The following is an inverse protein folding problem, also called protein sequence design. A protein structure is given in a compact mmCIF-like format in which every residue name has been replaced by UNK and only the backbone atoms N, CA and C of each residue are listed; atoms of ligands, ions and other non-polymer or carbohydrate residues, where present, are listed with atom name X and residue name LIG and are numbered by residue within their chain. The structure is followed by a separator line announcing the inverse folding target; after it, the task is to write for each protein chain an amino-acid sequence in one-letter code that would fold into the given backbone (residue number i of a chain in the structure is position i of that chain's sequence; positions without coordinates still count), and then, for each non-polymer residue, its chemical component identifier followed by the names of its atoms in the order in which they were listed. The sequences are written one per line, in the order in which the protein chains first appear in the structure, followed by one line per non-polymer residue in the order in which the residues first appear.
data_IF_555145923648
#
_entry.id   IF_555145923648
#
_cell.length_a   1.000
_cell.length_b   1.000
_cell.length_c   1.000
_cell.angle_alpha   90.00
_cell.angle_beta   90.00
_cell.angle_gamma   90.00
#
_symmetry.space_group_name_H-M   'P 1'
#
loop_
_entity.id
_entity.type
_entity.pdbx_description
1 polymer ?
#
# COMPACT_ATOMS: atom_id res chain seq x y z
N UNK A 1 45.97 0.55 7.60
CA UNK A 1 45.10 -0.51 8.23
C UNK A 1 43.81 0.20 8.04
N UNK A 2 42.70 -0.13 7.40
CA UNK A 2 42.58 -1.11 6.50
C UNK A 2 41.78 -1.44 4.81
N UNK A 3 42.31 -1.48 4.18
CA UNK A 3 41.48 -1.56 2.78
C UNK A 3 40.34 -2.74 2.11
N UNK A 4 41.15 -3.61 3.26
CA UNK A 4 40.43 -5.21 2.84
C UNK A 4 38.82 -5.28 3.29
N UNK A 5 38.01 -4.82 3.99
CA UNK A 5 36.59 -4.86 4.07
C UNK A 5 36.12 -3.99 3.15
N UNK A 6 35.88 -3.37 2.55
CA UNK A 6 35.57 -2.71 1.26
C UNK A 6 35.53 -3.45 0.03
N UNK A 7 36.57 -3.96 -0.20
CA UNK A 7 36.95 -5.48 -1.26
C UNK A 7 36.35 -6.42 -1.06
N UNK A 8 36.01 -7.01 0.14
CA UNK A 8 34.83 -8.17 0.52
C UNK A 8 33.44 -8.06 0.19
N UNK A 9 32.98 -6.89 0.20
CA UNK A 9 31.76 -6.47 -0.08
C UNK A 9 31.39 -5.81 -1.64
N UNK A 10 32.01 -5.86 -2.00
CA UNK A 10 32.12 -5.25 -3.57
C UNK A 10 32.32 -6.47 -4.55
N UNK A 11 32.75 -7.82 -4.23
CA UNK A 11 33.02 -9.13 -4.74
C UNK A 11 31.54 -9.83 -5.01
N UNK A 12 30.63 -9.40 -4.03
CA UNK A 12 29.10 -9.77 -4.09
C UNK A 12 28.46 -9.96 -4.72
N UNK A 13 28.20 -8.52 -5.18
CA UNK A 13 27.12 -8.45 -6.22
C UNK A 13 27.42 -7.28 -7.52
N UNK A 14 27.30 -7.88 -8.89
CA UNK A 14 27.70 -7.24 -10.11
C UNK A 14 26.12 -6.31 -10.18
N UNK A 15 25.64 -6.48 -9.94
CA UNK A 15 24.31 -4.89 -9.93
C UNK A 15 24.71 -4.20 -8.63
N UNK A 16 25.24 -3.75 -8.03
CA UNK A 16 25.36 -2.85 -6.88
C UNK A 16 26.73 -2.29 -7.75
N UNK A 17 27.77 -3.05 -7.62
CA UNK A 17 28.89 -2.20 -9.21
C UNK A 17 28.49 -1.46 -10.44
N UNK A 18 27.57 -1.94 -11.14
CA UNK A 18 26.60 -1.09 -11.43
C UNK A 18 26.15 0.01 -11.59
N UNK A 19 25.30 0.00 -10.74
CA UNK A 19 24.55 1.17 -9.36
C UNK A 19 25.40 2.05 -9.24
N UNK A 20 26.64 1.56 -8.68
CA UNK A 20 27.59 2.56 -7.88
C UNK A 20 28.45 3.38 -9.29
N UNK A 21 28.83 2.70 -10.30
CA UNK A 21 29.34 3.37 -11.17
C UNK A 21 28.34 4.74 -12.29
N UNK A 22 27.48 3.96 -12.00
CA UNK A 22 26.02 5.19 -12.50
C UNK A 22 25.89 6.15 -11.63
N UNK A 23 26.03 5.91 -10.57
CA UNK A 23 26.02 7.30 -9.09
C UNK A 23 27.33 8.26 -9.49
N UNK A 24 28.48 7.78 -9.56
CA UNK A 24 29.48 7.93 -9.60
C UNK A 24 29.71 9.11 -11.17
N UNK A 25 28.97 8.76 -12.16
CA UNK A 25 28.87 8.96 -13.54
C UNK A 25 28.15 10.26 -13.07
N UNK A 26 26.98 10.13 -12.67
CA UNK A 26 26.02 11.28 -12.31
C UNK A 26 26.60 12.25 -11.68
N UNK A 27 27.69 11.98 -10.34
CA UNK A 27 28.19 13.01 -9.37
C UNK A 27 28.92 13.57 -10.12
N UNK A 28 29.27 12.98 -11.45
CA UNK A 28 30.50 13.81 -11.74
C UNK A 28 30.13 15.29 -12.49
N UNK A 29 29.05 14.76 -13.12
CA UNK A 29 28.09 15.84 -13.95
C UNK A 29 27.24 17.07 -13.10
N UNK A 30 27.24 16.66 -12.25
CA UNK A 30 26.65 17.61 -11.14
C UNK A 30 27.28 18.89 -10.60
N UNK A 31 27.07 19.92 -10.67
CA UNK A 31 27.81 21.27 -10.66
C UNK A 31 28.76 21.25 -9.04
N UNK A 32 28.54 20.31 -7.65
CA UNK A 32 28.55 20.68 -6.97
C UNK A 32 29.57 19.89 -6.56
N UNK A 33 28.78 18.24 -6.55
CA UNK A 33 29.55 17.28 -6.87
C UNK A 33 31.38 17.37 -7.36
N UNK A 34 31.26 18.37 -8.90
CA UNK A 34 32.40 18.32 -9.41
C UNK A 34 33.73 19.37 -8.69
N UNK A 35 33.14 20.49 -7.77
CA UNK A 35 33.59 21.25 -7.10
C UNK A 35 33.98 20.25 -5.38
N UNK A 36 33.74 19.33 -4.78
CA UNK A 36 33.90 18.85 -4.10
C UNK A 36 34.64 18.08 -4.21
N UNK A 37 35.18 17.32 -5.91
CA UNK A 37 35.90 16.59 -6.29
C UNK A 37 37.54 17.25 -6.69
N UNK A 38 36.90 18.16 -7.23
CA UNK A 38 38.53 18.94 -7.18
C UNK A 38 39.17 19.77 -5.66
N UNK A 39 38.42 19.92 -4.87
CA UNK A 39 39.39 19.93 -3.45
C UNK A 39 39.66 19.33 -3.18
N UNK A 40 39.98 17.81 -3.56
CA UNK A 40 40.55 16.32 -2.58
C UNK A 40 40.24 16.29 -1.74
N UNK A 41 39.06 16.20 -1.48
CA UNK A 41 38.06 15.70 -0.31
C UNK A 41 38.48 13.92 -0.41
N UNK A 42 38.81 13.37 0.55
CA UNK A 42 39.18 12.12 0.17
C UNK A 42 38.31 11.18 0.49
N UNK A 43 38.38 10.49 -0.18
CA UNK A 43 36.99 9.06 -1.36
C UNK A 43 35.96 8.58 -0.14
N UNK A 44 36.87 8.20 1.04
CA UNK A 44 36.04 8.19 2.29
C UNK A 44 34.74 8.63 2.64
N UNK A 45 35.18 10.21 2.55
CA UNK A 45 33.67 11.06 2.74
C UNK A 45 32.52 11.10 1.83
N UNK A 46 32.69 10.38 0.57
CA UNK A 46 31.94 10.29 -0.16
C UNK A 46 31.16 8.89 -0.39
N UNK A 47 31.90 8.33 -0.01
CA UNK A 47 31.42 6.47 0.08
C UNK A 47 30.50 6.62 1.51
N UNK A 48 30.87 7.65 2.51
CA UNK A 48 30.24 7.06 3.43
C UNK A 48 28.73 8.07 3.64
N UNK A 49 28.97 9.14 2.38
CA UNK A 49 27.58 9.69 2.29
C UNK A 49 26.83 9.33 1.78
N UNK A 50 26.96 8.31 0.50
CA UNK A 50 26.26 7.55 -0.54
C UNK A 50 25.92 6.19 0.13
N UNK A 51 26.80 5.58 1.68
CA UNK A 51 26.21 4.60 2.46
C UNK A 51 25.23 5.53 3.07
N UNK A 52 25.55 6.40 3.58
CA UNK A 52 23.98 7.25 4.64
C UNK A 52 22.69 7.38 3.64
N UNK A 53 23.15 7.88 2.58
CA UNK A 53 21.59 8.15 1.72
C UNK A 53 21.27 6.82 1.23
N UNK A 54 21.65 5.83 0.88
CA UNK A 54 21.02 4.43 1.02
C UNK A 54 20.73 3.85 1.75
N UNK A 55 21.15 4.00 3.40
CA UNK A 55 20.71 3.54 4.15
C UNK A 55 19.50 4.62 5.05
N UNK A 56 19.71 5.61 4.42
CA UNK A 56 18.26 6.60 4.68
C UNK A 56 17.23 6.03 4.20
N UNK A 57 17.24 5.55 2.54
CA UNK A 57 16.27 4.81 1.81
C UNK A 57 15.61 3.78 2.51
N UNK A 58 16.78 2.54 2.57
CA UNK A 58 16.21 1.62 3.19
C UNK A 58 15.24 2.00 4.68
N UNK A 59 15.83 2.74 5.65
CA UNK A 59 14.86 3.00 7.02
C UNK A 59 13.89 3.37 6.87
N UNK A 60 13.85 4.50 5.44
CA UNK A 60 12.20 5.42 5.48
C UNK A 60 11.53 3.60 4.25
N UNK A 61 11.78 3.32 3.68
CA UNK A 61 10.81 2.51 2.78
C UNK A 61 10.62 1.37 3.93
N UNK A 62 11.21 0.89 5.36
CA UNK A 62 11.28 -0.27 6.33
C UNK A 62 10.14 0.84 7.23
N UNK A 63 10.49 1.52 7.73
CA UNK A 63 9.22 2.65 8.47
C UNK A 63 7.91 2.94 7.75
N UNK A 64 7.68 2.84 6.37
CA UNK A 64 6.41 3.07 5.75
C UNK A 64 5.70 1.52 5.66
N UNK A 65 6.66 0.70 5.67
CA UNK A 65 5.60 -0.80 5.24
C UNK A 65 4.71 -1.05 6.42
N UNK A 66 4.63 -0.57 7.48
CA UNK A 66 3.13 -1.23 8.75
C UNK A 66 1.87 0.23 7.94
N UNK A 67 2.24 1.19 7.39
CA UNK A 67 1.30 1.46 7.36
C UNK A 67 0.96 1.79 5.36
N UNK A 68 1.67 1.03 4.96
CA UNK A 68 1.26 0.65 3.24
C UNK A 68 0.26 -0.10 3.67
N UNK A 69 -0.68 -1.16 4.83
CA UNK A 69 -1.48 -1.76 4.32
C UNK A 69 -2.70 -1.34 2.96
N UNK A 70 -2.28 -0.24 2.20
CA UNK A 70 -3.62 0.22 1.30
C UNK A 70 -3.31 -0.42 0.51
N UNK A 71 -1.61 -1.08 -0.14
CA UNK A 71 -1.09 -1.78 -1.21
C UNK A 71 -1.79 -3.34 -1.31
N UNK A 72 -2.05 -4.11 -0.21
CA UNK A 72 -2.53 -5.04 0.27
C UNK A 72 -3.44 -5.17 -0.28
N UNK A 73 -4.58 -4.53 -0.08
CA UNK A 73 -6.02 -4.22 -0.09
C UNK A 73 -6.65 -3.84 -1.44
N UNK A 74 -5.99 -3.66 -2.98
CA UNK A 74 -5.37 -3.36 -4.16
C UNK A 74 -4.52 -3.99 -5.03
N UNK A 75 -4.81 -4.23 -6.56
CA UNK A 75 -4.24 -4.50 -7.32
C UNK A 75 -3.46 -3.66 -7.74
N UNK A 76 -1.79 -3.74 -7.64
CA UNK A 76 -0.89 -3.21 -7.58
C UNK A 76 0.16 -3.40 -9.05
N UNK A 77 -0.21 -2.20 -10.24
CA UNK A 77 0.52 -2.59 -11.15
C UNK A 77 1.67 -1.10 -12.12
N UNK A 78 2.64 -1.62 -12.30
CA UNK A 78 3.83 -0.70 -12.49
C UNK A 78 3.43 -0.23 -13.81
N UNK A 79 3.44 1.21 -14.07
CA UNK A 79 3.24 1.66 -15.68
C UNK A 79 4.20 3.18 -15.89
N UNK A 80 4.47 3.57 -17.24
CA UNK A 80 5.44 4.36 -17.78
C UNK A 80 4.21 5.32 -18.30
N UNK A 81 3.04 5.19 -18.13
CA UNK A 81 2.18 5.62 -18.98
C UNK A 81 1.13 6.86 -18.39
N UNK A 82 0.44 8.28 -18.64
CA UNK A 82 0.12 8.83 -17.77
C UNK A 82 -1.45 8.13 -17.20
N UNK A 83 -1.48 7.60 -18.78
CA UNK A 83 -3.70 7.65 -18.65
C UNK A 83 -3.46 5.68 -19.10
N UNK A 84 -3.81 4.90 -18.85
CA UNK A 84 -4.68 3.92 -18.84
C UNK A 84 -5.72 3.12 -19.03
N UNK A 85 -6.31 3.09 -19.93
CA UNK A 85 -7.65 2.37 -20.34
C UNK A 85 -7.87 0.87 -19.88
N UNK A 86 -8.89 0.40 -19.25
CA UNK A 86 -9.14 -0.97 -18.87
C UNK A 86 -10.58 -1.60 -19.39
N UNK A 87 -10.94 -2.37 -20.27
CA UNK A 87 -12.06 -2.72 -20.72
C UNK A 87 -12.85 -3.50 -19.55
N UNK A 88 -13.90 -2.83 -19.64
CA UNK A 88 -15.27 -3.44 -18.87
C UNK A 88 -15.98 -4.60 -19.63
N UNK A 89 -15.94 -5.33 -20.02
CA UNK A 89 -16.49 -6.76 -20.38
C UNK A 89 -17.50 -7.43 -19.71
N UNK A 90 -18.61 -7.48 -20.34
CA UNK A 90 -20.22 -7.84 -19.62
C UNK A 90 -19.67 -9.22 -19.96
N UNK A 91 -19.94 -10.31 -18.51
CA UNK A 91 -20.32 -11.87 -18.77
C UNK A 91 -20.92 -12.55 -20.22
N UNK A 92 -20.19 -13.05 -21.16
CA UNK A 92 -20.77 -14.06 -22.10
C UNK A 92 -21.73 -14.40 -21.74
N UNK A 93 -22.91 -14.67 -22.47
CA UNK A 93 -23.94 -15.77 -21.68
C UNK A 93 -23.93 -16.71 -23.08
N UNK A 94 -24.20 -17.60 -22.52
CA UNK A 94 -23.95 -19.13 -22.90
C UNK A 94 -25.69 -20.13 -23.49
N UNK A 95 -25.81 -19.86 -24.62
CA UNK A 95 -27.26 -20.69 -24.88
C UNK A 95 -27.29 -21.72 -25.05
N UNK A 96 -28.09 -22.74 -24.38
CA UNK A 96 -28.18 -23.94 -24.77
C UNK A 96 -29.49 -24.25 -26.27
N UNK A 97 -28.99 -24.66 -27.34
CA UNK A 97 -29.45 -24.76 -28.37
C UNK A 97 -30.14 -26.30 -28.48
N UNK A 98 -31.41 -26.65 -29.25
CA UNK A 98 -31.09 -28.14 -29.79
C UNK A 98 -30.95 -27.89 -31.42
N UNK A 99 -30.66 -29.48 -31.78
CA UNK A 99 -29.83 -29.63 -33.12
C UNK A 99 -30.95 -28.78 -33.70
N UNK A 100 -30.42 -28.36 -34.55
CA UNK A 100 -30.80 -27.17 -35.87
C UNK A 100 -31.08 -25.92 -35.47
N UNK A 101 -31.78 -24.93 -34.57
CA UNK A 101 -31.88 -24.06 -33.79
C UNK A 101 -31.05 -23.06 -34.46
N UNK A 102 -31.91 -21.78 -34.51
CA UNK A 102 -31.11 -20.86 -35.04
C UNK A 102 -29.86 -20.15 -33.95
N UNK A 103 -28.64 -19.89 -34.27
CA UNK A 103 -27.51 -19.15 -33.17
C UNK A 103 -28.25 -17.85 -32.59
N UNK A 104 -28.78 -17.76 -31.05
CA UNK A 104 -28.52 -15.75 -30.68
C UNK A 104 -27.32 -15.35 -30.83
N UNK A 105 -27.31 -14.33 -31.29
CA UNK A 105 -25.83 -13.33 -31.11
C UNK A 105 -25.96 -12.49 -29.80
N UNK A 106 -25.39 -12.59 -28.73
CA UNK A 106 -25.48 -11.95 -27.60
C UNK A 106 -24.66 -10.50 -28.06
N UNK A 107 -25.32 -9.48 -27.55
CA UNK A 107 -24.39 -8.27 -27.99
C UNK A 107 -23.79 -7.54 -26.87
N UNK A 108 -22.47 -7.25 -26.94
CA UNK A 108 -21.94 -6.99 -25.84
C UNK A 108 -22.04 -5.62 -25.78
N UNK A 109 -22.34 -4.78 -24.50
CA UNK A 109 -21.95 -3.99 -24.25
C UNK A 109 -20.31 -4.09 -23.80
N UNK A 110 -19.72 -2.83 -24.66
CA UNK A 110 -17.83 -2.91 -23.90
C UNK A 110 -18.12 -1.25 -23.33
N UNK A 111 -17.70 -1.26 -22.14
CA UNK A 111 -17.53 0.06 -21.30
C UNK A 111 -15.66 -0.19 -21.25
N UNK A 112 -15.53 1.46 -20.83
CA UNK A 112 -13.85 1.35 -20.78
C UNK A 112 -14.05 1.94 -18.98
N UNK A 113 -13.15 1.64 -18.95
CA UNK A 113 -12.68 2.67 -16.86
C UNK A 113 -11.08 3.88 -17.81
N UNK A 114 -10.74 4.80 -17.66
CA UNK A 114 -9.50 5.46 -17.90
C UNK A 114 -9.20 6.27 -16.55
N UNK A 115 -7.79 5.30 -16.60
CA UNK A 115 -7.25 5.79 -15.05
C UNK A 115 -5.99 6.29 -15.17
N UNK A 116 -6.15 7.88 -14.64
CA UNK A 116 -5.03 8.69 -15.15
C UNK A 116 -4.23 8.52 -13.31
N UNK A 117 -2.67 8.48 -13.66
CA UNK A 117 -1.58 8.88 -13.26
C UNK A 117 -1.12 9.78 -12.52
N UNK A 118 -2.18 11.13 -11.95
CA UNK A 118 -2.15 12.16 -11.47
C UNK A 118 -2.04 12.42 -9.99
N UNK A 119 -1.74 11.84 -9.03
CA UNK A 119 -1.88 11.29 -7.59
C UNK A 119 -0.49 11.56 -7.48
N UNK A 120 -0.22 12.79 -6.85
CA UNK A 120 1.48 12.51 -6.52
C UNK A 120 1.28 12.79 -4.39
N UNK A 121 1.69 11.97 -4.04
CA UNK A 121 1.93 11.75 -2.40
C UNK A 121 3.53 12.33 -2.12
N UNK A 122 3.40 13.57 -1.44
CA UNK A 122 4.80 13.94 -0.60
C UNK A 122 5.05 14.09 0.89
N UNK A 123 5.68 13.91 1.40
CA UNK A 123 6.24 13.88 3.10
C UNK A 123 7.71 14.84 3.06
N UNK A 124 7.63 15.71 3.45
CA UNK A 124 9.04 16.69 3.54
C UNK A 124 9.06 16.92 5.08
N UNK A 125 10.62 16.81 5.62
CA UNK A 125 10.69 16.86 7.14
C UNK A 125 12.31 17.98 6.78
N UNK A 126 12.12 19.41 7.77
CA UNK A 126 13.18 19.96 7.67
C UNK A 126 13.87 20.34 9.18
N UNK A 127 15.08 20.85 8.92
CA UNK A 127 15.68 20.91 10.02
C UNK A 127 16.60 21.88 9.98
N UNK A 128 17.13 22.46 10.89
CA UNK A 128 17.74 23.95 11.18
C UNK A 128 20.09 22.62 10.79
N UNK A 129 20.69 23.86 10.41
CA UNK A 129 21.48 23.46 10.28
C UNK A 129 22.29 23.28 11.94
N UNK A 130 21.70 24.02 12.65
CA UNK A 130 23.04 23.89 13.75
C UNK A 130 21.69 23.18 15.02
N UNK A 131 20.65 22.58 14.42
CA UNK A 131 20.03 21.34 14.93
C UNK A 131 20.86 20.61 14.65
N UNK A 132 21.44 19.81 13.47
CA UNK A 132 21.70 18.57 13.12
C UNK A 132 23.23 18.52 13.50
N UNK A 133 24.03 19.97 13.62
CA UNK A 133 25.45 19.97 14.03
C UNK A 133 25.27 19.63 15.30
N UNK A 134 24.09 19.83 16.41
CA UNK A 134 24.14 19.79 17.71
C UNK A 134 23.11 18.27 17.91
N UNK A 135 22.06 17.59 16.99
CA UNK A 135 22.05 15.99 16.94
C UNK A 135 23.18 15.39 16.94
N UNK A 136 22.36 14.16 17.15
CA UNK A 136 23.28 13.18 17.42
C UNK A 136 22.34 12.17 15.89
N UNK A 137 22.91 11.55 15.24
CA UNK A 137 22.78 10.51 13.76
C UNK A 137 21.38 9.85 14.60
N UNK A 138 20.73 10.27 15.78
CA UNK A 138 18.96 9.35 15.72
C UNK A 138 18.59 10.24 15.52
N UNK A 139 18.84 11.65 15.30
CA UNK A 139 17.77 12.74 15.18
C UNK A 139 17.18 12.71 13.50
N UNK A 140 18.73 12.70 12.27
CA UNK A 140 17.87 12.34 11.14
C UNK A 140 17.45 11.02 11.08
N UNK A 141 17.50 9.81 11.74
CA UNK A 141 16.87 8.89 11.33
C UNK A 141 14.97 8.73 11.83
N UNK A 142 15.15 9.64 13.05
CA UNK A 142 13.78 10.32 13.67
C UNK A 142 12.78 10.85 12.18
N UNK A 143 13.71 11.45 11.63
CA UNK A 143 12.83 12.32 10.83
C UNK A 143 12.77 11.48 8.98
N UNK A 144 14.02 10.67 9.28
CA UNK A 144 13.43 10.08 7.75
C UNK A 144 12.35 8.91 8.15
N UNK A 145 12.11 8.00 9.22
CA UNK A 145 11.26 7.89 9.55
C UNK A 145 9.60 7.78 9.89
N UNK A 146 10.00 9.09 10.22
CA UNK A 146 8.52 10.23 10.22
C UNK A 146 7.78 10.17 8.84
N UNK A 147 8.93 10.79 7.97
CA UNK A 147 8.49 10.69 6.49
C UNK A 147 8.12 9.78 5.92
N UNK A 148 8.68 8.43 6.44
CA UNK A 148 8.17 7.42 5.59
C UNK A 148 6.83 7.26 5.84
N UNK A 149 6.67 6.42 7.32
CA UNK A 149 4.99 6.50 7.71
C UNK A 149 4.67 7.43 7.48
N UNK A 150 4.09 9.27 7.53
CA UNK A 150 3.61 9.74 6.67
C UNK A 150 2.87 9.66 5.62
N UNK A 151 3.75 8.85 4.35
CA UNK A 151 3.76 8.88 3.02
C UNK A 151 3.11 7.44 3.51
N UNK A 152 3.01 6.71 3.58
CA UNK A 152 2.08 4.91 4.05
C UNK A 152 1.23 5.75 4.59
N UNK A 153 0.78 6.55 5.42
CA UNK A 153 -0.58 6.73 6.00
C UNK A 153 -1.51 7.46 4.47
N UNK A 154 -0.69 8.16 3.91
CA UNK A 154 -1.41 9.29 3.04
C UNK A 154 -1.90 8.25 2.24
N UNK A 155 -1.06 7.42 1.46
CA UNK A 155 -1.44 6.10 0.51
C UNK A 155 -2.36 5.55 0.79
N UNK A 156 -2.18 4.79 2.44
CA UNK A 156 -3.46 3.98 2.81
C UNK A 156 -4.88 4.88 2.89
N UNK A 157 -4.71 6.02 3.16
CA UNK A 157 -5.45 6.68 3.50
C UNK A 157 -6.87 7.06 2.37
N UNK A 158 -5.88 7.37 1.15
CA UNK A 158 -6.11 7.62 -0.17
C UNK A 158 -6.90 6.47 -1.15
N UNK A 159 -6.51 5.29 -0.98
CA UNK A 159 -6.99 3.81 -1.17
C UNK A 159 -8.35 3.50 -0.54
N UNK A 160 -8.34 3.88 0.78
CA UNK A 160 -9.32 3.39 1.92
C UNK A 160 -10.44 4.83 1.56
N UNK A 161 -10.36 5.73 1.00
CA UNK A 161 -11.03 6.41 0.63
C UNK A 161 -11.56 6.14 -0.80
N UNK A 162 -10.90 5.76 -1.92
CA UNK A 162 -11.43 5.28 -2.81
C UNK A 162 -12.53 4.29 -2.69
N UNK A 163 -12.51 2.95 -1.90
CA UNK A 163 -13.36 2.25 -1.33
C UNK A 163 -15.15 2.78 -0.94
N UNK A 164 -14.78 3.69 0.03
CA UNK A 164 -15.21 4.37 0.87
C UNK A 164 -16.44 5.58 -0.20
N UNK A 165 -15.81 5.47 -1.25
CA UNK A 165 -16.38 6.81 -1.97
C UNK A 165 -17.66 5.96 -2.98
N UNK A 166 -17.46 4.39 -3.16
CA UNK A 166 -17.83 3.46 -3.80
C UNK A 166 -19.34 3.92 -3.60
N UNK A 167 -20.65 4.17 -4.91
CA UNK A 167 -21.75 4.82 -4.19
C UNK A 167 -22.40 3.22 -3.97
N UNK A 168 -22.83 3.55 -3.26
CA UNK A 168 -24.00 2.54 -2.12
C UNK A 168 -24.73 1.62 -3.03
N UNK A 169 -25.24 1.87 -4.37
CA UNK A 169 -25.93 1.19 -5.35
C UNK A 169 -24.61 0.27 -5.73
N UNK A 170 -23.94 0.07 -6.46
CA UNK A 170 -22.72 0.06 -6.86
C UNK A 170 -22.11 -1.06 -6.02
N UNK A 171 -22.40 -1.01 -5.21
CA UNK A 171 -21.67 -2.02 -4.22
C UNK A 171 -21.88 -3.43 -4.02
N UNK A 172 -21.30 -4.30 -3.45
CA UNK A 172 -22.22 -5.84 -3.54
C UNK A 172 -23.34 -5.57 -2.38
N UNK A 173 -24.21 -6.39 -3.34
CA UNK A 173 -25.73 -6.82 -2.81
C UNK A 173 -26.23 -5.06 -2.74
N UNK A 174 -26.37 -4.36 -3.49
CA UNK A 174 -26.68 -3.24 -3.78
C UNK A 174 -27.22 -2.08 -2.70
N UNK A 175 -26.49 -2.27 -1.49
CA UNK A 175 -26.50 -1.20 -0.64
C UNK A 175 -25.48 -1.73 0.26
N UNK A 176 -25.35 -1.08 1.56
CA UNK A 176 -24.20 -1.32 2.12
C UNK A 176 -24.83 -2.05 3.53
N UNK A 177 -23.79 -2.76 4.07
CA UNK A 177 -24.56 -3.60 5.32
C UNK A 177 -24.88 -2.99 6.34
N UNK A 178 -25.95 -2.92 6.75
CA UNK A 178 -25.86 -2.02 8.55
C UNK A 178 -26.23 -3.15 9.53
N UNK A 179 -24.95 -3.16 10.37
CA UNK A 179 -24.88 -4.04 11.54
C UNK A 179 -26.03 -3.19 13.21
N UNK A 180 -26.56 -2.37 12.58
CA UNK A 180 -27.18 -1.84 13.58
C UNK A 180 -27.04 -1.39 15.04
N UNK A 181 -25.76 -0.92 15.24
CA UNK A 181 -24.54 -0.69 16.53
C UNK A 181 -24.39 -2.07 17.02
N UNK A 182 -24.39 -3.25 16.55
CA UNK A 182 -24.09 -4.33 17.41
C UNK A 182 -22.66 -4.74 16.73
N UNK A 183 -21.83 -5.59 17.92
CA UNK A 183 -20.32 -5.54 17.75
C UNK A 183 -20.38 -6.40 16.26
N UNK A 184 -19.28 -6.42 16.37
CA UNK A 184 -18.55 -7.30 15.32
C UNK A 184 -18.54 -8.65 15.36
N UNK A 185 -18.80 -9.65 14.92
CA UNK A 185 -19.49 -11.19 14.92
C UNK A 185 -19.18 -12.24 13.72
N UNK A 186 -19.12 -13.23 14.40
CA UNK A 186 -19.16 -14.07 13.10
C UNK A 186 -20.45 -13.74 12.22
N UNK A 187 -21.49 -13.46 12.54
CA UNK A 187 -22.43 -13.86 11.34
C UNK A 187 -22.47 -12.36 10.44
N UNK A 188 -21.66 -11.64 11.18
CA UNK A 188 -21.61 -9.91 10.50
C UNK A 188 -20.07 -10.28 8.98
N UNK A 189 -19.04 -11.14 9.98
CA UNK A 189 -18.22 -11.38 8.85
C UNK A 189 -19.23 -12.53 7.18
N UNK A 190 -19.97 -13.55 7.77
CA UNK A 190 -20.59 -14.02 7.02
C UNK A 190 -21.63 -13.73 6.13
N UNK A 191 -22.12 -12.04 6.51
CA UNK A 191 -23.02 -11.39 5.89
C UNK A 191 -21.87 -10.74 4.51
N UNK A 192 -20.81 -9.90 5.16
CA UNK A 192 -19.77 -9.42 3.63
C UNK A 192 -19.46 -10.43 2.86
N UNK A 193 -18.96 -11.45 3.59
CA UNK A 193 -18.53 -13.06 2.55
C UNK A 193 -19.23 -13.16 1.53
N UNK A 194 -20.50 -13.11 2.34
CA UNK A 194 -21.77 -14.08 1.32
C UNK A 194 -21.97 -12.44 0.61
N UNK A 195 -22.40 -11.15 0.64
CA UNK A 195 -22.52 -10.38 -0.37
C UNK A 195 -21.80 -10.62 -1.80
N UNK A 196 -20.54 -10.38 -1.76
CA UNK A 196 -19.70 -10.75 -2.66
C UNK A 196 -19.57 -11.61 -3.34
N UNK A 197 -19.83 -12.91 -2.22
CA UNK A 197 -19.86 -14.39 -3.03
C UNK A 197 -21.52 -14.16 -4.13
N UNK A 198 -22.19 -13.47 -3.70
CA UNK A 198 -23.49 -13.73 -4.42
C UNK A 198 -24.18 -12.76 -5.90
N UNK A 199 -22.37 -11.95 -5.96
CA UNK A 199 -22.10 -11.34 -7.37
C UNK A 199 -21.08 -12.04 -8.17
N UNK A 200 -20.83 -13.45 -7.41
CA UNK A 200 -20.08 -14.56 -8.10
C UNK A 200 -18.47 -14.01 -8.47
N UNK A 201 -18.10 -12.72 -7.42
CA UNK A 201 -16.33 -12.46 -6.64
C UNK A 201 -16.47 -13.56 -5.76
N UNK A 202 -14.80 -13.26 -5.26
CA UNK A 202 -14.30 -14.63 -4.56
C UNK A 202 -13.30 -13.30 -3.41
N UNK A 203 -14.20 -12.85 -2.06
CA UNK A 203 -13.35 -11.97 -1.40
C UNK A 203 -12.36 -12.21 -0.97
N UNK A 204 -11.12 -12.14 -1.07
CA UNK A 204 -9.86 -12.52 -0.08
C UNK A 204 -8.98 -11.70 0.66
N UNK A 205 -9.50 -10.50 1.33
CA UNK A 205 -9.35 -9.72 1.84
C UNK A 205 -10.58 -9.08 3.19
N UNK A 206 -10.70 -8.78 3.99
CA UNK A 206 -11.09 -8.45 5.48
C UNK A 206 -10.57 -7.04 5.90
N UNK A 207 -11.12 -6.09 5.49
CA UNK A 207 -10.53 -4.94 6.18
C UNK A 207 -11.01 -4.38 7.28
N UNK A 208 -10.66 -3.95 8.55
CA UNK A 208 -11.49 -3.95 9.76
C UNK A 208 -10.64 -2.26 10.38
N UNK A 209 -11.52 -1.79 11.54
CA UNK A 209 -10.42 -0.90 12.25
C UNK A 209 -10.32 -2.05 13.85
N UNK A 210 -8.76 -1.71 14.27
CA UNK A 210 -8.46 -2.70 15.54
C UNK A 210 -9.61 -2.55 16.56
N UNK A 211 -10.16 -2.04 16.80
CA UNK A 211 -12.01 -2.07 17.89
C UNK A 211 -12.30 -3.54 17.15
N UNK A 212 -12.95 -2.97 16.07
CA UNK A 212 -13.90 -4.16 15.50
C UNK A 212 -12.87 -5.61 15.30
N UNK A 213 -11.57 -5.61 15.63
CA UNK A 213 -10.69 -7.13 15.12
C UNK A 213 -10.84 -7.22 16.95
N UNK A 214 -10.71 -6.73 17.99
CA UNK A 214 -11.26 -6.88 19.24
C UNK A 214 -12.25 -7.69 19.71
N UNK A 215 -13.44 -7.06 19.34
CA UNK A 215 -15.09 -7.30 19.33
C UNK A 215 -15.26 -8.71 18.52
N UNK A 216 -14.37 -8.57 16.97
CA UNK A 216 -14.27 -10.50 16.59
C UNK A 216 -13.44 -11.23 17.24
N UNK A 217 -12.76 -10.97 17.78
CA UNK A 217 -11.73 -11.93 18.73
C UNK A 217 -12.48 -12.07 19.83
N UNK A 218 -13.40 -11.14 20.75
CA UNK A 218 -14.34 -11.52 21.64
C UNK A 218 -15.38 -12.22 21.48
N UNK A 219 -15.61 -12.99 20.33
CA UNK A 219 -16.77 -13.24 19.79
C UNK A 219 -16.82 -15.28 20.33
N UNK A 220 -17.81 -15.72 20.81
CA UNK A 220 -17.83 -16.72 21.58
C UNK A 220 -17.02 -17.94 20.27
N UNK A 221 -17.21 -17.82 19.08
CA UNK A 221 -17.21 -18.31 18.01
C UNK A 221 -15.52 -18.51 17.37
N UNK A 222 -15.10 -17.43 17.90
CA UNK A 222 -13.36 -17.83 18.10
C UNK A 222 -12.66 -18.05 19.34
N UNK A 223 -13.65 -18.36 20.16
CA UNK A 223 -12.92 -18.59 21.65
C UNK A 223 -12.82 -19.99 21.45
N UNK A 224 -13.73 -20.68 21.21
CA UNK A 224 -13.95 -22.08 21.37
C UNK A 224 -12.95 -22.97 19.93
N UNK A 225 -11.58 -23.66 21.00
CA UNK A 225 -10.89 -23.76 20.01
C UNK A 225 -12.00 -25.21 18.57
N UNK A 226 -12.68 -25.81 19.11
CA UNK A 226 -13.40 -26.88 18.54
C UNK A 226 -13.90 -26.00 17.08
N UNK A 227 -14.19 -24.83 16.80
CA UNK A 227 -15.00 -24.42 16.09
C UNK A 227 -13.47 -24.06 14.80
N UNK A 228 -12.43 -23.78 15.15
CA UNK A 228 -11.36 -23.45 14.49
C UNK A 228 -10.53 -24.14 14.00
N UNK A 229 -10.23 -24.85 12.55
CA UNK A 229 -8.90 -25.19 12.32
C UNK A 229 -7.72 -24.42 12.84
N UNK A 230 -7.21 -25.61 13.52
CA UNK A 230 -5.97 -25.92 14.27
C UNK A 230 -4.63 -24.73 13.99
N UNK A 231 -4.51 -24.59 12.24
CA UNK A 231 -3.44 -23.42 11.97
C UNK A 231 -3.49 -22.19 11.62
N UNK A 232 -4.76 -21.74 11.68
CA UNK A 232 -5.15 -19.91 10.98
C UNK A 232 -5.48 -19.29 11.75
N UNK A 233 -5.46 -19.37 13.40
CA UNK A 233 -6.10 -18.86 14.17
C UNK A 233 -5.06 -19.02 15.60
N UNK A 234 -3.78 -18.16 15.89
CA UNK A 234 -3.19 -18.14 17.02
C UNK A 234 -3.91 -17.68 18.47
N UNK A 235 -4.87 -17.45 18.73
CA UNK A 235 -5.80 -16.47 19.59
C UNK A 235 -4.60 -16.18 20.81
N UNK A 236 -4.04 -16.84 20.89
CA UNK A 236 -3.26 -17.05 22.35
C UNK A 236 -2.33 -15.92 22.30
N UNK A 237 -2.18 -15.35 20.88
CA UNK A 237 -1.30 -14.57 20.60
C UNK A 237 -2.06 -13.13 20.07
N UNK A 238 -3.40 -13.07 19.44
CA UNK A 238 -4.00 -12.21 19.43
C UNK A 238 -3.91 -11.77 17.81
N UNK A 239 -3.38 -12.41 16.80
CA UNK A 239 -3.35 -12.73 15.73
C UNK A 239 -4.41 -13.19 15.01
N UNK A 240 -5.45 -13.14 14.42
CA UNK A 240 -6.46 -13.59 13.04
C UNK A 240 -5.87 -13.55 11.60
N UNK A 241 -5.18 -14.42 11.66
CA UNK A 241 -4.35 -14.52 9.93
C UNK A 241 -5.91 -14.62 9.02
N UNK A 242 -6.35 -15.14 8.62
CA UNK A 242 -7.52 -15.70 8.16
C UNK A 242 -8.98 -15.94 8.76
N UNK A 243 -10.15 -15.59 7.95
CA UNK A 243 -11.64 -16.14 8.06
C UNK A 243 -12.13 -16.00 7.16
N UNK A 244 -12.46 -17.38 6.56
CA UNK A 244 -13.22 -17.94 5.88
C UNK A 244 -12.39 -17.84 4.26
N UNK A 245 -11.21 -17.78 4.60
CA UNK A 245 -10.14 -17.66 3.60
C UNK A 245 -10.08 -16.05 2.90
N UNK A 246 -10.24 -15.20 3.80
CA UNK A 246 -9.89 -14.03 3.60
C UNK A 246 -8.44 -13.78 4.91
N UNK A 247 -7.82 -13.21 4.15
CA UNK A 247 -6.51 -11.86 5.28
C UNK A 247 -7.31 -11.13 6.10
N UNK A 248 -7.09 -11.23 6.82
CA UNK A 248 -7.80 -10.07 8.00
C UNK A 248 -6.88 -8.88 8.49
N UNK A 249 -7.17 -7.45 7.42
CA UNK A 249 -6.06 -6.96 7.62
C UNK A 249 -7.01 -5.62 8.66
N UNK A 250 -6.39 -5.52 9.99
CA UNK A 250 -6.92 -4.48 10.77
C UNK A 250 -5.95 -3.18 10.52
N UNK A 251 -6.60 -1.89 10.53
CA UNK A 251 -5.63 -0.56 10.69
C UNK A 251 -6.56 0.29 11.64
N UNK A 252 -5.95 1.18 12.12
CA UNK A 252 -6.55 2.48 12.92
C UNK A 252 -6.80 3.37 11.93
N UNK A 253 -6.15 3.34 10.45
CA UNK A 253 -6.87 4.16 9.54
C UNK A 253 -8.51 3.59 8.71
N UNK A 254 -8.72 2.48 8.89
CA UNK A 254 -9.54 2.57 8.89
C UNK A 254 -11.03 3.01 9.47
N UNK A 255 -11.78 3.79 9.23
CA UNK A 255 -12.83 4.67 9.35
C UNK A 255 -13.35 3.83 10.84
N UNK A 256 -13.36 4.22 11.97
CA UNK A 256 -14.32 2.98 13.17
C UNK A 256 -15.89 3.02 12.63
N UNK A 257 -15.85 1.66 13.06
CA UNK A 257 -17.50 1.26 13.32
C UNK A 257 -17.89 0.71 11.31
N UNK A 258 -16.92 1.00 10.30
CA UNK A 258 -16.73 0.23 9.45
C UNK A 258 -16.21 -0.87 9.26
N UNK A 259 -16.59 -1.57 8.00
CA UNK A 259 -15.80 -2.74 7.49
C UNK A 259 -15.49 -3.22 6.10
N UNK A 260 -14.72 -3.78 5.61
CA UNK A 260 -14.65 -3.89 3.86
C UNK A 260 -14.36 -5.54 3.80
N UNK A 261 -15.08 -6.13 3.07
CA UNK A 261 -15.04 -7.35 2.50
C UNK A 261 -14.62 -7.46 0.95
N UNK A 262 -13.06 -7.47 0.70
CA UNK A 262 -13.00 -6.71 -0.62
C UNK A 262 -12.20 -8.07 -1.56
N UNK A 263 -12.36 -8.83 -2.97
CA UNK A 263 -11.71 -9.01 -3.88
C UNK A 263 -10.80 -8.41 -4.81
N UNK A 264 -9.00 -8.05 -4.07
CA UNK A 264 -8.31 -7.31 -4.46
C UNK A 264 -7.98 -7.37 -5.63
N UNK A 265 -8.10 -8.38 -6.08
CA UNK A 265 -7.98 -9.43 -8.01
C UNK A 265 -8.83 -8.43 -8.82
N UNK A 266 -9.50 -7.71 -8.66
CA UNK A 266 -10.74 -6.90 -9.95
C UNK A 266 -11.19 -5.87 -8.60
N UNK A 267 -11.30 -5.87 -7.72
CA UNK A 267 -12.30 -4.58 -7.46
C UNK A 267 -11.49 -3.10 -7.93
N UNK A 268 -10.20 -3.02 -7.51
CA UNK A 268 -9.61 -1.97 -8.10
C UNK A 268 -7.82 -1.90 -8.14
N UNK A 269 -7.33 -1.08 -9.07
CA UNK A 269 -6.18 -0.91 -9.43
C UNK A 269 -5.77 0.30 -8.89
N UNK A 270 -4.29 0.36 -8.67
CA UNK A 270 -3.26 1.09 -8.19
C UNK A 270 -2.15 1.04 -9.40
N UNK A 271 -2.50 2.39 -10.02
CA UNK A 271 -1.21 2.25 -11.73
C UNK A 271 0.00 3.01 -10.59
N UNK A 272 1.00 2.28 -10.86
CA UNK A 272 2.35 2.72 -9.63
C UNK A 272 2.96 3.38 -10.90
N UNK A 273 3.30 4.66 -10.96
CA UNK A 273 3.68 5.51 -12.00
C UNK A 273 5.04 5.40 -11.52
N UNK A 274 5.77 6.14 -10.30
CA UNK A 274 7.17 6.05 -9.76
C UNK A 274 6.45 5.77 -8.08
N UNK A 275 7.66 4.70 -7.95
CA UNK A 275 7.51 4.44 -6.80
C UNK A 275 7.87 5.03 -5.33
N UNK A 276 8.74 5.23 -4.13
CA UNK A 276 8.78 6.05 -3.57
C UNK A 276 10.34 6.07 -3.88
N UNK A 277 10.13 7.95 -4.20
CA UNK A 277 11.49 8.32 -3.79
C UNK A 277 12.13 9.21 -3.29
N UNK A 278 13.05 8.92 -2.35
CA UNK A 278 13.81 10.23 -1.45
C UNK A 278 14.66 10.87 -2.02
N UNK A 279 14.62 12.11 -1.52
CA UNK A 279 15.52 12.84 -2.28
C UNK A 279 16.06 13.73 -0.58
N UNK A 280 17.28 14.18 -1.08
CA UNK A 280 17.56 15.39 -0.22
C UNK A 280 17.75 16.63 -0.36
N UNK A 281 17.31 17.53 0.69
CA UNK A 281 17.83 18.53 -0.39
C UNK A 281 18.76 19.71 1.05
N UNK A 282 19.09 20.97 0.58
CA UNK A 282 19.82 21.79 1.43
C UNK A 282 19.21 23.65 0.72
N UNK A 283 18.82 24.35 1.95
CA UNK A 283 19.06 25.53 1.71
C UNK A 283 19.61 26.46 1.86
N UNK A 284 21.08 26.83 1.14
CA UNK A 284 21.32 27.73 1.84
C UNK A 284 21.75 29.49 1.97
N UNK A 285 20.10 29.42 1.59
CA UNK A 285 19.94 30.94 1.97
C UNK A 285 19.37 31.24 3.60
N UNK A 286 18.37 29.56 4.01
CA UNK A 286 17.83 29.67 5.39
C UNK A 286 18.72 29.16 6.21
N UNK A 287 20.06 28.31 6.04
CA UNK A 287 20.70 27.45 6.58
C UNK A 287 19.87 25.86 7.11
N UNK A 288 18.87 25.28 5.93
CA UNK A 288 18.06 24.54 6.34
C UNK A 288 18.37 23.79 5.69
N UNK A 289 18.64 21.70 6.31
CA UNK A 289 18.79 20.64 5.65
C UNK A 289 17.47 20.17 5.65
N UNK A 290 16.94 19.26 4.34
CA UNK A 290 15.80 18.40 5.02
C UNK A 290 15.22 17.28 3.90
N UNK A 291 14.97 16.23 4.62
CA UNK A 291 14.52 14.85 3.65
C UNK A 291 13.04 15.05 2.92
N UNK A 292 13.01 14.67 1.67
CA UNK A 292 11.35 14.58 1.23
C UNK A 292 10.94 13.13 0.83
N UNK A 293 10.33 12.82 0.44
CA UNK A 293 9.76 11.18 0.02
C UNK A 293 8.90 11.41 -1.06
N UNK A 294 8.88 11.30 -1.80
CA UNK A 294 7.69 11.49 -3.17
C UNK A 294 7.50 10.06 -3.84
N UNK A 295 5.87 9.51 -3.94
CA UNK A 295 5.32 8.57 -4.73
C UNK A 295 4.11 9.12 -5.72
N UNK A 296 4.30 8.62 -7.03
CA UNK A 296 3.29 9.21 -7.63
C UNK A 296 2.49 7.89 -8.52
N UNK A 297 1.47 7.85 -8.29
CA UNK A 297 0.67 6.95 -8.68
C UNK A 297 -1.01 7.46 -9.35
N UNK A 298 -1.82 6.67 -9.87
CA UNK A 298 -3.20 6.25 -9.79
C UNK A 298 -4.07 5.65 -9.62
N UNK A 299 -5.37 5.61 -9.00
CA UNK A 299 -6.55 4.95 -8.63
C UNK A 299 -7.40 4.89 -9.40
N UNK A 300 -8.32 3.73 -9.72
CA UNK A 300 -9.04 3.43 -10.16
C UNK A 300 -10.04 1.90 -9.88
N UNK A 301 -11.70 2.11 -9.61
CA UNK A 301 -12.41 1.30 -9.31
C UNK A 301 -12.44 0.27 -10.71
N UNK A 302 -12.82 -0.72 -10.63
CA UNK A 302 -12.56 -1.68 -11.28
C UNK A 302 -14.06 -2.24 -11.50
N UNK A 303 -14.05 -2.83 -10.72
CA UNK A 303 -15.54 -3.74 -10.17
C UNK A 303 -15.41 -3.27 -8.96
N UNK A 304 -16.69 -2.53 -8.94
CA UNK A 304 -17.31 -2.44 -7.49
C UNK A 304 -18.25 -3.44 -6.77
N UNK A 305 -19.04 -3.97 -7.65
CA UNK A 305 -19.75 -5.09 -7.03
C UNK A 305 -18.67 -6.69 -6.23
N UNK A 306 -17.28 -6.01 -6.49
CA UNK A 306 -16.23 -7.23 -5.85
C UNK A 306 -15.78 -6.61 -4.26
N UNK A 307 -16.96 -5.60 -3.79
CA UNK A 307 -16.52 -4.90 -2.96
C UNK A 307 -17.85 -5.24 -2.01
N UNK A 308 -17.71 -5.18 -0.95
CA UNK A 308 -18.59 -5.03 0.29
C UNK A 308 -18.20 -4.38 1.39
N UNK A 309 -19.38 -3.41 1.78
CA UNK A 309 -19.02 -2.53 2.75
C UNK A 309 -19.65 -2.55 4.05
N UNK A 310 -20.07 -2.80 5.10
CA UNK A 310 -20.52 -2.57 6.45
C UNK A 310 -20.70 -1.20 6.64
N UNK A 311 -21.50 -1.43 7.71
CA UNK A 311 -21.74 0.27 8.11
C UNK A 311 -21.90 0.20 9.75
N UNK A 312 -22.20 1.45 10.68
CA UNK A 312 -22.52 1.21 11.93
C UNK A 312 -22.79 -0.04 12.44
N UNK A 313 -21.21 -0.43 12.74
CA UNK A 313 -20.75 -1.46 13.86
C UNK A 313 -20.50 -0.69 14.90
N UNK A 314 -20.95 -1.29 16.32
CA UNK A 314 -20.22 -0.39 17.13
C UNK A 314 -18.81 0.02 17.79
N UNK A 315 -18.74 1.40 17.64
CA UNK A 315 -17.63 1.84 18.05
C UNK A 315 -16.99 1.69 18.85
N UNK A 316 -17.35 0.81 20.27
CA UNK A 316 -16.96 0.79 21.41
C UNK A 316 -16.89 -0.52 21.50
N UNK A 317 -15.59 -1.99 22.39
CA UNK A 317 -15.78 -2.79 23.02
C UNK A 317 -17.29 -2.94 23.69
#
# INVERSE_FOLDING_TARGET
MKPKLFESLMQKDSEHKQFYEKLKEKAQEHPFFKRYFEVGIKEGLFSDMVGALGKMHDTLVEAAYPELIGRNIINVRPTTEPLERFPLDEKAVAYLYAEGATTRLSGKKHSTVDIQTNILAESSEEATREFIEDATWNAVNNMVEKVGRALGEAETNKILSLYGGIADGDLAGGAPITQGNAAMDWNAVLKLHNAVRNENWRPNVLVLHETQLHQLLADDKFIHAQYLPSRETNIQQGIVTSVLGMEVLASTLVPNGTAYAIDTRVAAVMLLRRDVTVEDWEDPKTGKYGVRATTRFGLGVLRSKAVAKMTNIKTEL
#
